data_IF_803180451327
#
_entry.id   IF_803180451327
#
_cell.length_a   1.000
_cell.length_b   1.000
_cell.length_c   1.000
_cell.angle_alpha   90.00
_cell.angle_beta   90.00
_cell.angle_gamma   90.00
#
_symmetry.space_group_name_H-M   'P 1'
#
loop_
_entity.id
_entity.type
_entity.pdbx_description
1 polymer ?
#
# COMPACT_ATOMS: atom_id res chain seq x y z
N UNK A 1 11.96 6.34 13.78
CA UNK A 1 11.15 6.38 12.72
C UNK A 1 9.96 5.78 13.27
N UNK A 2 9.03 5.74 12.09
CA UNK A 2 7.50 5.16 12.49
C UNK A 2 7.30 4.54 11.34
N UNK A 3 6.81 3.21 11.99
CA UNK A 3 6.60 2.13 10.88
C UNK A 3 4.53 2.08 11.01
N UNK A 4 4.84 1.85 9.52
CA UNK A 4 3.11 1.81 8.95
C UNK A 4 3.05 0.57 8.22
N UNK A 5 1.95 0.43 7.89
CA UNK A 5 1.66 -0.71 7.03
C UNK A 5 0.19 -1.23 6.57
N UNK A 6 -0.56 -1.55 5.49
CA UNK A 6 -1.71 -1.73 5.62
C UNK A 6 -1.41 -3.93 4.99
N UNK A 7 -2.86 -4.30 5.48
CA UNK A 7 -3.27 -5.60 5.15
C UNK A 7 -4.64 -5.50 5.24
N UNK A 8 -4.93 -6.52 4.37
CA UNK A 8 -6.14 -7.07 3.58
C UNK A 8 -6.85 -8.35 4.60
N UNK A 9 -5.92 -9.53 5.02
CA UNK A 9 -6.24 -10.29 5.11
C UNK A 9 -6.35 -9.78 6.98
N UNK A 10 -7.61 -9.99 7.99
CA UNK A 10 -7.76 -9.77 9.25
C UNK A 10 -6.84 -10.78 10.34
N UNK A 11 -6.87 -12.00 9.70
CA UNK A 11 -5.73 -12.59 10.15
C UNK A 11 -4.27 -12.29 10.42
N UNK A 12 -4.40 -12.26 9.43
CA UNK A 12 -2.28 -11.77 8.73
C UNK A 12 -2.17 -10.59 9.25
N UNK A 13 -3.30 -9.40 9.70
CA UNK A 13 -3.09 -7.92 9.98
C UNK A 13 -3.06 -8.19 11.71
N UNK A 14 -3.28 -9.14 12.12
CA UNK A 14 -3.77 -9.28 13.74
C UNK A 14 -2.07 -9.80 13.82
N UNK A 15 -1.76 -10.73 13.05
CA UNK A 15 -0.83 -11.34 13.65
C UNK A 15 0.64 -10.46 13.11
N UNK A 16 0.49 -9.22 12.28
CA UNK A 16 1.71 -8.25 12.21
C UNK A 16 1.64 -7.54 13.22
N UNK A 17 0.48 -7.13 13.82
CA UNK A 17 0.18 -6.10 14.74
C UNK A 17 0.69 -6.86 16.28
N UNK A 18 0.51 -8.09 16.75
CA UNK A 18 1.26 -9.01 17.39
C UNK A 18 3.11 -9.11 17.19
N UNK A 19 3.39 -9.55 16.12
CA UNK A 19 4.73 -9.12 15.77
C UNK A 19 5.49 -8.01 16.33
N UNK A 20 4.62 -6.89 15.70
CA UNK A 20 5.58 -5.46 16.00
C UNK A 20 4.97 -5.23 17.40
N UNK A 21 3.96 -5.70 18.37
CA UNK A 21 4.07 -5.42 19.53
C UNK A 21 5.70 -6.47 20.77
N UNK A 22 5.33 -7.63 20.04
CA UNK A 22 6.77 -8.63 20.72
C UNK A 22 8.42 -7.74 20.38
N UNK A 23 7.94 -7.53 19.05
CA UNK A 23 9.42 -6.75 18.99
C UNK A 23 9.59 -4.91 19.51
N UNK A 24 8.30 -4.60 20.73
CA UNK A 24 8.66 -3.51 21.33
C UNK A 24 8.49 -2.45 20.34
N UNK A 25 7.27 -2.45 19.28
CA UNK A 25 7.22 -1.63 18.38
C UNK A 25 5.86 -1.13 18.02
N UNK A 26 5.63 -0.70 19.68
CA UNK A 26 4.06 -0.20 20.17
C UNK A 26 3.52 0.91 19.48
N UNK A 27 4.35 1.77 18.81
CA UNK A 27 3.77 3.06 17.96
C UNK A 27 3.43 2.55 16.13
N UNK A 28 3.68 1.29 15.79
CA UNK A 28 3.76 0.75 14.62
C UNK A 28 1.77 0.91 14.13
N UNK A 29 1.67 1.36 13.19
CA UNK A 29 0.30 1.88 12.53
C UNK A 29 0.35 0.51 11.41
N UNK A 30 -0.51 -0.44 12.01
CA UNK A 30 -0.75 -1.13 10.77
C UNK A 30 -2.34 -1.50 10.98
N UNK A 31 -2.63 -1.04 9.58
CA UNK A 31 -4.04 -0.57 9.09
C UNK A 31 -4.99 -2.35 8.72
N UNK A 32 -5.75 -2.32 9.11
CA UNK A 32 -6.90 -3.29 8.09
C UNK A 32 -7.53 -2.86 7.17
N UNK A 33 -6.84 -2.90 5.66
CA UNK A 33 -7.96 -2.28 4.65
C UNK A 33 -7.17 -3.03 3.15
N UNK A 34 -8.14 -2.74 2.36
CA UNK A 34 -7.46 -2.84 0.94
C UNK A 34 -6.56 -1.81 0.13
N UNK A 35 -5.23 -1.87 -0.22
CA UNK A 35 -4.48 -1.28 -0.57
C UNK A 35 -4.36 -0.19 -1.54
N UNK A 36 -5.18 -1.41 -2.76
CA UNK A 36 -5.36 -0.55 -3.74
C UNK A 36 -7.07 -0.07 -3.44
N UNK A 37 -7.97 -0.70 -3.17
CA UNK A 37 -9.09 -0.01 -3.05
C UNK A 37 -10.02 0.73 -2.09
N UNK A 38 -9.12 0.84 -1.03
CA UNK A 38 -9.52 1.32 0.16
C UNK A 38 -8.53 2.09 0.90
N UNK A 39 -7.33 2.54 1.02
CA UNK A 39 -6.66 2.76 1.56
C UNK A 39 -6.41 3.26 2.51
N UNK A 40 -6.19 2.99 4.06
CA UNK A 40 -6.48 3.83 5.30
C UNK A 40 -5.29 5.07 5.98
N UNK A 41 -4.08 4.66 5.24
CA UNK A 41 -3.19 5.28 5.49
C UNK A 41 -2.85 6.83 4.56
N UNK A 42 -4.01 7.60 5.36
CA UNK A 42 -4.46 8.88 4.66
C UNK A 42 -3.84 10.01 5.28
N UNK A 43 -3.36 10.86 4.54
CA UNK A 43 -3.78 12.83 5.41
C UNK A 43 -4.85 13.55 4.67
N UNK A 44 -5.95 13.52 5.48
CA UNK A 44 -6.94 14.44 4.73
C UNK A 44 -7.16 13.68 3.34
N UNK A 45 -7.17 14.18 2.24
CA UNK A 45 -7.42 13.96 1.22
C UNK A 45 -6.45 13.40 0.07
N UNK A 46 -5.39 13.12 0.80
CA UNK A 46 -4.17 12.89 0.03
C UNK A 46 -3.58 11.17 0.87
N UNK A 47 -2.97 10.78 0.15
CA UNK A 47 -2.27 9.18 0.29
C UNK A 47 -1.32 10.00 1.49
N UNK A 48 -0.42 9.55 2.71
CA UNK A 48 0.40 9.65 3.15
C UNK A 48 1.50 9.35 2.38
N UNK A 49 2.90 9.90 3.03
CA UNK A 49 4.09 9.89 2.54
C UNK A 49 4.93 9.63 3.00
N UNK A 50 5.87 8.37 2.41
CA UNK A 50 6.98 7.86 2.94
C UNK A 50 8.25 8.06 2.68
N UNK A 51 9.57 7.84 3.45
CA UNK A 51 11.22 8.40 3.01
C UNK A 51 11.30 6.62 2.69
N UNK A 52 11.06 5.44 3.02
CA UNK A 52 11.23 4.23 2.28
C UNK A 52 9.72 3.46 2.56
N UNK A 53 9.27 2.60 1.40
CA UNK A 53 8.50 2.06 1.21
C UNK A 53 8.93 0.74 1.00
N UNK A 54 8.64 -0.59 1.09
CA UNK A 54 8.69 -1.98 1.12
C UNK A 54 7.81 -2.52 1.00
N UNK A 55 7.14 -3.65 -0.13
CA UNK A 55 6.60 -4.37 0.13
C UNK A 55 7.03 -5.88 -0.30
N UNK A 56 5.96 -7.07 -0.21
CA UNK A 56 6.36 -8.50 -1.36
C UNK A 56 4.67 -8.36 -1.60
N UNK A 57 3.99 -7.81 -2.74
CA UNK A 57 2.45 -7.76 -3.08
C UNK A 57 2.45 -9.58 -3.33
N UNK A 58 1.10 -9.65 -3.41
CA UNK A 58 0.75 -11.31 -4.03
C UNK A 58 1.01 -11.12 -5.74
N UNK A 59 1.59 -12.43 -6.15
CA UNK A 59 2.06 -12.13 -7.44
C UNK A 59 0.74 -12.27 -8.54
N UNK A 60 0.77 -11.68 -9.44
CA UNK A 60 -0.30 -11.67 -10.64
C UNK A 60 -1.71 -11.62 -10.02
N UNK A 61 -1.82 -10.61 -8.76
CA UNK A 61 -3.69 -10.81 -8.57
C UNK A 61 -4.42 -10.85 -9.72
N UNK A 62 -5.11 -11.57 -9.51
CA UNK A 62 -6.52 -11.10 -10.79
C UNK A 62 -7.67 -10.96 -9.99
N UNK A 63 -7.93 -9.68 -10.54
CA UNK A 63 -9.02 -8.57 -10.04
C UNK A 63 -8.68 -7.71 -9.03
N UNK A 64 -7.24 -6.86 -9.13
CA UNK A 64 -7.37 -6.29 -8.37
C UNK A 64 -8.27 -4.97 -8.22
N UNK A 65 -8.63 -4.49 -8.69
CA UNK A 65 -9.78 -3.40 -8.96
C UNK A 65 -9.73 -2.25 -9.98
N UNK A 66 -9.25 -3.45 -10.84
CA UNK A 66 -8.45 -2.06 -11.90
C UNK A 66 -9.83 -1.41 -13.01
N UNK A 67 -11.61 -1.96 -12.59
CA UNK A 67 -12.53 -1.39 -12.91
C UNK A 67 -12.58 0.35 -12.72
N UNK A 68 -12.46 0.46 -11.00
CA UNK A 68 -12.03 1.50 -10.28
C UNK A 68 -10.86 2.31 -10.60
N UNK A 69 -10.15 1.93 -10.89
CA UNK A 69 -9.00 2.52 -11.61
C UNK A 69 -8.66 4.02 -12.19
N UNK A 70 -9.66 4.00 -13.08
CA UNK A 70 -10.29 5.17 -13.47
C UNK A 70 -10.75 6.51 -12.91
N UNK A 71 -11.64 6.44 -12.06
CA UNK A 71 -12.19 6.78 -10.78
C UNK A 71 -11.39 6.98 -9.65
N UNK A 72 -10.13 6.37 -9.61
CA UNK A 72 -9.10 6.68 -8.34
C UNK A 72 -8.58 8.19 -7.63
N UNK A 73 -9.67 8.28 -6.33
CA UNK A 73 -9.23 9.80 -5.73
C UNK A 73 -8.03 9.81 -5.86
N UNK A 74 -7.37 9.35 -5.81
CA UNK A 74 -6.09 9.31 -5.41
C UNK A 74 -4.62 10.13 -6.69
N UNK A 75 -5.86 9.29 -7.77
CA UNK A 75 -4.79 9.51 -9.29
C UNK A 75 -3.15 8.74 -9.74
N UNK A 76 -3.53 7.92 -9.06
CA UNK A 76 -2.36 7.04 -9.13
C UNK A 76 -1.75 6.67 -10.60
N UNK A 77 -2.79 6.38 -11.14
CA UNK A 77 -2.65 5.60 -12.20
C UNK A 77 -2.68 6.71 -13.36
N UNK A 78 -2.35 7.19 -13.22
CA UNK A 78 -1.75 8.59 -14.16
C UNK A 78 -0.73 7.88 -15.40
N UNK A 79 0.00 7.05 -15.17
CA UNK A 79 1.27 6.46 -16.20
C UNK A 79 0.46 5.27 -17.04
N UNK A 80 -1.09 4.98 -17.11
CA UNK A 80 -1.22 4.47 -17.42
C UNK A 80 -1.93 3.26 -16.32
N UNK A 81 -3.47 2.53 -16.51
CA UNK A 81 -4.02 1.50 -15.87
C UNK A 81 -3.55 -0.02 -15.89
N UNK A 82 -3.16 -0.45 -14.91
CA UNK A 82 -2.57 -1.98 -15.68
C UNK A 82 -3.51 -2.99 -15.63
N UNK A 83 -2.92 -4.00 -16.61
CA UNK A 83 -3.96 -4.95 -17.34
C UNK A 83 -4.82 -5.55 -15.64
N UNK A 84 -6.09 -5.73 -15.81
CA UNK A 84 -6.82 -6.92 -14.96
C UNK A 84 -6.18 -7.98 -13.81
N UNK A 85 -5.33 -8.38 -14.97
CA UNK A 85 -4.91 -9.55 -14.56
C UNK A 85 -3.19 -9.25 -14.36
N UNK A 86 -2.60 -8.37 -14.34
CA UNK A 86 -1.38 -7.96 -13.50
C UNK A 86 -1.21 -6.58 -12.70
N UNK A 87 -1.65 -7.00 -11.35
CA UNK A 87 -1.88 -6.41 -10.15
C UNK A 87 -0.88 -5.79 -9.72
N UNK A 88 0.50 -6.37 -9.98
CA UNK A 88 1.85 -6.42 -9.73
C UNK A 88 2.28 -4.92 -9.93
N UNK A 89 2.01 -4.51 -10.86
CA UNK A 89 1.75 -3.06 -11.52
C UNK A 89 1.45 -2.12 -10.55
N UNK A 90 -0.06 -2.65 -10.02
CA UNK A 90 -1.16 -1.72 -9.69
C UNK A 90 -0.47 -1.45 -8.29
N UNK A 91 0.34 -2.16 -7.81
CA UNK A 91 0.81 -2.05 -6.38
C UNK A 91 2.53 -1.06 -6.24
N UNK A 92 2.89 -1.34 -7.47
CA UNK A 92 4.23 -0.35 -7.68
C UNK A 92 3.72 0.62 -8.00
N UNK A 93 2.63 1.10 -8.68
CA UNK A 93 2.08 2.58 -9.05
C UNK A 93 2.16 3.26 -7.49
N UNK A 94 1.17 2.38 -6.92
CA UNK A 94 0.93 3.17 -5.33
C UNK A 94 1.78 3.25 -4.41
N UNK A 95 2.41 2.61 -4.99
CA UNK A 95 3.98 2.50 -4.05
C UNK A 95 4.83 3.99 -3.97
N UNK A 96 5.15 4.09 -5.63
CA UNK A 96 5.63 5.14 -6.01
C UNK A 96 4.75 6.62 -5.63
N UNK A 97 3.29 6.61 -5.66
CA UNK A 97 2.66 7.88 -5.46
C UNK A 97 2.95 7.89 -3.15
N UNK A 98 2.87 6.83 -2.88
CA UNK A 98 3.19 7.16 -1.76
C UNK A 98 4.94 7.38 -0.98
N UNK A 99 5.41 7.48 -1.67
CA UNK A 99 6.93 7.36 -1.66
C UNK A 99 7.06 9.60 -1.71
N UNK A 100 7.91 9.86 -1.04
CA UNK A 100 8.05 10.56 -0.81
C UNK A 100 9.25 11.45 -2.37
N UNK A 101 8.80 12.77 -2.81
CA UNK A 101 8.88 13.14 -3.96
C UNK A 101 10.19 13.09 -4.03
N UNK A 102 11.19 12.93 -5.00
CA UNK A 102 12.77 13.64 -5.11
C UNK A 102 13.58 12.79 -4.16
N UNK A 103 13.19 11.97 -2.97
CA UNK A 103 14.41 11.79 -1.81
C UNK A 103 13.48 9.83 -1.04
N UNK A 104 12.38 9.26 -1.97
CA UNK A 104 12.08 8.57 -1.42
C UNK A 104 12.53 7.35 -1.77
N UNK A 105 12.47 6.48 -1.34
CA UNK A 105 12.94 5.20 -1.70
C UNK A 105 12.20 3.34 -1.98
N UNK A 106 12.04 3.10 -3.13
CA UNK A 106 11.01 1.95 -2.94
C UNK A 106 11.36 0.70 -3.71
N UNK A 107 11.43 -0.26 -2.54
CA UNK A 107 11.61 -1.84 -3.08
C UNK A 107 10.32 -2.16 -2.85
N UNK A 108 10.24 -3.48 -4.14
CA UNK A 108 9.40 -4.77 -4.16
C UNK A 108 10.05 -6.38 -4.55
N UNK A 109 9.40 -7.12 -3.97
CA UNK A 109 9.84 -8.85 -4.47
C UNK A 109 8.31 -8.79 -5.37
#
# INVERSE_FOLDING_TARGET
>A
FALYGQEVNGATWALARMNMFLHAKDAARIEWCDTLNSPALVEGDHLMRFDVVLANPPFSLDKWGAEDADSDQFKRFWRGVPPKSKGDYAFITHMIEIAKRQSGRVAVI
#
